data_IF_554707946721
#
_entry.id   IF_554707946721
#
_cell.length_a   1.000
_cell.length_b   1.000
_cell.length_c   1.000
_cell.angle_alpha   90.00
_cell.angle_beta   90.00
_cell.angle_gamma   90.00
#
_symmetry.space_group_name_H-M   'P 1'
#
loop_
_entity.id
_entity.type
_entity.pdbx_description
1 polymer ?
#
# COMPACT_ATOMS: atom_id res chain seq x y z
N UNK A 1 -33.96 35.59 19.19
CA UNK A 1 -33.70 34.05 18.51
C UNK A 1 -33.47 34.19 16.74
N UNK A 2 -33.77 34.67 16.38
CA UNK A 2 -33.29 35.09 15.19
C UNK A 2 -31.91 35.13 14.24
N UNK A 3 -31.13 36.12 15.51
CA UNK A 3 -29.91 36.77 15.58
C UNK A 3 -28.29 35.32 15.26
N UNK A 4 -28.85 34.72 16.62
CA UNK A 4 -28.13 33.24 17.04
C UNK A 4 -28.17 32.64 15.95
N UNK A 5 -29.03 32.19 15.35
CA UNK A 5 -29.46 31.21 14.26
C UNK A 5 -28.76 31.75 13.29
N UNK A 6 -28.56 32.83 12.57
CA UNK A 6 -27.80 33.49 10.90
C UNK A 6 -26.34 33.75 11.91
N UNK A 7 -25.86 33.91 13.35
CA UNK A 7 -24.72 33.74 13.53
C UNK A 7 -23.84 32.72 13.79
N UNK A 8 -24.54 31.19 13.77
CA UNK A 8 -24.50 29.92 13.73
C UNK A 8 -24.11 29.27 12.47
N UNK A 9 -24.97 30.16 10.91
CA UNK A 9 -24.75 29.36 9.77
C UNK A 9 -24.21 30.49 9.36
N UNK A 10 -23.80 31.97 9.65
CA UNK A 10 -22.31 32.29 9.24
C UNK A 10 -20.74 31.77 9.42
N UNK A 11 -20.94 30.69 10.93
CA UNK A 11 -19.74 29.90 11.63
C UNK A 11 -19.87 28.87 11.05
N UNK A 12 -20.99 28.39 10.41
CA UNK A 12 -20.72 27.05 9.70
C UNK A 12 -20.10 26.95 7.99
N UNK A 13 -20.73 28.31 7.41
CA UNK A 13 -19.34 28.55 6.22
C UNK A 13 -18.43 28.84 6.61
N UNK A 14 -17.98 29.86 7.48
CA UNK A 14 -16.80 29.90 7.63
C UNK A 14 -15.90 28.34 7.73
N UNK A 15 -15.94 27.56 8.70
CA UNK A 15 -15.89 26.34 9.08
C UNK A 15 -15.51 25.30 7.25
N UNK A 16 -16.77 25.34 6.71
CA UNK A 16 -16.34 24.45 5.54
C UNK A 16 -15.49 25.37 4.50
N UNK A 17 -15.31 26.88 4.83
CA UNK A 17 -14.55 27.06 3.64
C UNK A 17 -13.09 26.94 4.18
N UNK A 18 -12.81 27.32 5.53
CA UNK A 18 -11.41 26.56 5.98
C UNK A 18 -11.31 25.16 5.74
N UNK A 19 -12.40 24.36 6.01
CA UNK A 19 -12.03 23.20 5.20
C UNK A 19 -11.62 22.82 4.20
N UNK A 20 -12.47 23.30 2.97
CA UNK A 20 -12.27 23.59 1.51
C UNK A 20 -10.95 23.91 1.12
N UNK A 21 -9.78 25.03 1.80
CA UNK A 21 -8.70 25.52 1.71
C UNK A 21 -7.98 24.36 2.22
N UNK A 22 -8.00 23.89 3.54
CA UNK A 22 -7.26 23.28 3.50
C UNK A 22 -7.07 21.53 3.01
N UNK A 23 -8.37 20.71 2.41
CA UNK A 23 -8.34 19.23 1.40
C UNK A 23 -7.97 20.02 0.22
N UNK A 24 -7.63 21.26 -0.43
CA UNK A 24 -7.24 21.95 -1.33
C UNK A 24 -6.08 22.03 -1.55
N UNK A 25 -5.50 22.60 -0.15
CA UNK A 25 -3.44 22.53 -0.36
C UNK A 25 -3.18 21.10 -0.23
N UNK A 26 -3.84 19.78 0.54
CA UNK A 26 -3.32 18.52 0.48
C UNK A 26 -3.15 17.94 -0.24
N UNK A 27 -4.54 18.18 -1.46
CA UNK A 27 -4.63 17.63 -2.84
C UNK A 27 -3.02 18.32 -3.67
N UNK A 28 -3.59 19.22 -3.74
CA UNK A 28 -2.12 19.71 -4.13
C UNK A 28 -0.42 19.46 -3.86
N UNK A 29 -0.46 18.86 -2.76
CA UNK A 29 0.50 18.56 -1.88
C UNK A 29 0.54 17.11 -2.12
N UNK A 30 -0.55 15.85 -2.42
CA UNK A 30 -0.29 14.63 -2.74
C UNK A 30 0.11 15.05 -4.27
N UNK A 31 -1.02 15.55 -5.15
CA UNK A 31 -0.25 16.13 -6.36
C UNK A 31 1.08 16.33 -7.07
N UNK A 32 1.93 16.80 -6.24
CA UNK A 32 3.27 16.99 -5.93
C UNK A 32 3.76 15.45 -5.97
N UNK A 33 3.47 14.71 -4.71
CA UNK A 33 3.97 13.83 -4.66
C UNK A 33 4.18 12.44 -5.41
N UNK A 34 3.09 12.09 -6.36
CA UNK A 34 2.87 11.03 -6.71
C UNK A 34 3.40 10.93 -8.09
N UNK A 35 4.36 11.89 -9.11
CA UNK A 35 4.85 12.07 -10.14
C UNK A 35 6.32 11.80 -9.54
N UNK A 36 6.97 12.36 -8.30
CA UNK A 36 7.85 11.85 -7.94
C UNK A 36 8.17 10.44 -7.45
N UNK A 37 7.74 10.03 -7.19
CA UNK A 37 7.10 8.66 -6.56
C UNK A 37 7.48 7.56 -8.21
N UNK A 38 6.88 7.93 -8.82
CA UNK A 38 6.73 7.35 -10.23
C UNK A 38 8.17 7.46 -11.15
N UNK A 39 8.43 8.96 -10.89
CA UNK A 39 10.09 9.09 -11.41
C UNK A 39 11.15 7.87 -10.85
N UNK A 40 11.04 7.98 -9.23
CA UNK A 40 11.66 6.88 -8.62
C UNK A 40 11.90 5.70 -8.98
N UNK A 41 10.41 4.71 -9.63
CA UNK A 41 10.44 3.73 -10.04
C UNK A 41 10.87 3.40 -11.35
N UNK A 42 10.29 4.21 -12.15
CA UNK A 42 10.64 4.33 -13.38
C UNK A 42 12.79 4.46 -13.34
N UNK A 43 12.76 4.99 -12.88
CA UNK A 43 14.68 5.39 -12.85
C UNK A 43 15.03 3.99 -12.35
N UNK A 44 14.39 3.41 -11.18
CA UNK A 44 14.92 1.83 -10.77
C UNK A 44 14.72 0.78 -11.63
N UNK A 45 14.00 1.01 -12.94
CA UNK A 45 13.41 0.32 -13.63
C UNK A 45 15.11 -0.58 -14.31
N UNK A 46 15.85 -0.43 -14.89
CA UNK A 46 17.16 -0.59 -15.53
C UNK A 46 17.72 -1.56 -14.50
N UNK A 47 18.50 -0.99 -13.09
CA UNK A 47 18.68 -2.36 -12.37
C UNK A 47 17.92 -2.97 -12.29
N UNK A 48 16.75 -3.15 -11.70
CA UNK A 48 15.51 -4.46 -11.42
C UNK A 48 15.32 -5.46 -12.91
N UNK A 49 15.34 -4.28 -14.35
CA UNK A 49 15.56 -5.38 -15.20
C UNK A 49 16.92 -6.86 -15.67
N UNK A 50 17.78 -5.81 -15.19
CA UNK A 50 19.24 -7.06 -15.04
C UNK A 50 19.37 -7.61 -14.36
N UNK A 51 18.86 -7.12 -12.67
CA UNK A 51 18.83 -8.18 -11.92
C UNK A 51 17.97 -9.63 -12.08
N UNK A 52 16.88 -9.40 -12.58
CA UNK A 52 15.88 -10.19 -13.13
C UNK A 52 16.80 -11.35 -14.43
N UNK A 53 17.42 -11.11 -15.31
CA UNK A 53 18.11 -11.47 -16.56
C UNK A 53 19.22 -12.17 -15.73
N UNK A 54 20.03 -11.14 -15.07
CA UNK A 54 21.27 -12.14 -14.36
C UNK A 54 20.35 -13.50 -13.42
N UNK A 55 19.41 -13.00 -12.75
CA UNK A 55 18.79 -14.23 -11.71
C UNK A 55 18.51 -15.23 -12.84
N UNK A 56 17.65 -15.19 -13.85
CA UNK A 56 17.09 -16.35 -14.60
C UNK A 56 18.10 -17.14 -15.71
N UNK A 57 19.42 -16.03 -15.94
CA UNK A 57 21.21 -16.93 -16.36
C UNK A 57 21.77 -17.92 -15.42
N UNK A 58 21.85 -17.52 -14.29
CA UNK A 58 21.90 -18.01 -13.59
C UNK A 58 21.47 -19.12 -13.21
N UNK A 59 19.65 -18.70 -13.10
CA UNK A 59 18.95 -20.39 -12.77
C UNK A 59 18.81 -21.08 -13.82
N UNK A 60 19.34 -21.04 -15.05
CA UNK A 60 19.14 -21.39 -16.38
C UNK A 60 20.92 -22.24 -16.25
N UNK A 61 21.71 -21.70 -15.58
CA UNK A 61 23.21 -22.52 -15.67
C UNK A 61 23.00 -23.60 -14.67
N UNK A 62 22.00 -23.95 -14.49
CA UNK A 62 21.81 -25.06 -12.85
C UNK A 62 22.33 -24.61 -11.96
N UNK A 63 22.99 -23.56 -11.41
CA UNK A 63 23.56 -22.61 -10.52
C UNK A 63 22.69 -22.45 -9.07
N UNK A 64 21.09 -23.02 -9.34
CA UNK A 64 20.47 -23.09 -7.98
C UNK A 64 19.84 -24.06 -6.96
N UNK A 65 20.53 -25.02 -8.10
CA UNK A 65 20.21 -26.52 -6.66
C UNK A 65 21.19 -26.35 -5.52
N UNK A 66 19.80 -26.51 -5.14
CA UNK A 66 20.41 -26.30 -3.40
C UNK A 66 20.12 -25.14 -2.51
N UNK A 67 19.93 -23.74 -3.29
CA UNK A 67 19.72 -22.71 -3.08
C UNK A 67 18.15 -22.91 -1.93
N UNK A 68 18.06 -22.63 -1.15
CA UNK A 68 17.02 -22.45 -0.09
C UNK A 68 15.61 -21.51 -0.42
N UNK A 69 15.68 -20.53 -1.26
CA UNK A 69 14.40 -19.69 -1.48
C UNK A 69 14.59 -20.29 -2.97
N UNK A 70 15.45 -21.32 -3.48
CA UNK A 70 14.64 -21.61 -4.82
C UNK A 70 14.22 -23.24 -4.93
N UNK A 71 14.39 -23.68 -3.78
CA UNK A 71 13.70 -24.97 -3.79
C UNK A 71 12.27 -24.99 -3.34
N UNK A 72 11.43 -25.95 -4.24
CA UNK A 72 10.24 -26.26 -4.04
C UNK A 72 9.61 -27.65 -2.68
N UNK A 73 9.56 -27.17 -1.85
CA UNK A 73 8.84 -27.63 -0.74
C UNK A 73 7.51 -27.78 -0.54
N UNK A 74 6.75 -28.37 0.11
CA UNK A 74 5.31 -28.67 0.56
C UNK A 74 5.38 -27.13 2.15
N UNK A 75 4.39 -26.73 1.36
CA UNK A 75 4.04 -25.01 2.41
C UNK A 75 3.04 -25.57 3.64
N UNK A 76 3.77 -25.72 4.71
CA UNK A 76 3.44 -25.36 6.16
C UNK A 76 2.86 -24.12 6.16
N UNK A 77 3.37 -22.91 5.88
CA UNK A 77 3.59 -21.93 6.45
C UNK A 77 3.39 -21.10 5.31
N UNK A 78 2.56 -19.62 5.01
CA UNK A 78 2.83 -18.57 4.36
C UNK A 78 2.92 -17.54 4.86
N UNK A 79 3.99 -16.58 4.67
CA UNK A 79 3.90 -15.28 5.30
C UNK A 79 3.10 -14.41 4.17
N UNK A 80 2.15 -13.42 4.46
CA UNK A 80 1.75 -12.76 4.05
C UNK A 80 2.04 -10.82 4.20
N UNK A 81 2.72 -10.34 3.52
CA UNK A 81 3.12 -8.81 3.76
C UNK A 81 2.25 -8.27 2.97
N UNK A 82 1.39 -7.63 3.77
CA UNK A 82 0.73 -6.27 3.96
C UNK A 82 1.49 -5.06 3.44
N UNK A 83 1.29 -4.11 2.75
CA UNK A 83 1.78 -3.12 2.43
C UNK A 83 0.54 -1.82 2.50
N UNK A 84 0.59 -0.82 3.46
CA UNK A 84 -0.55 -0.20 3.52
C UNK A 84 -0.18 0.87 4.28
N UNK A 85 -0.95 2.35 3.99
CA UNK A 85 -0.35 3.31 4.25
C UNK A 85 0.18 4.29 5.97
N UNK A 86 0.66 4.98 5.97
CA UNK A 86 1.11 5.94 7.19
C UNK A 86 0.75 6.65 7.66
N UNK A 87 -0.15 7.52 6.38
CA UNK A 87 -1.27 8.50 6.78
C UNK A 87 -2.91 8.31 6.20
N UNK A 88 -3.76 8.85 6.93
CA UNK A 88 -5.40 8.34 6.59
C UNK A 88 -5.20 9.14 5.65
N UNK A 89 -6.90 9.87 5.13
CA UNK A 89 -7.22 10.68 4.07
C UNK A 89 -6.73 10.25 2.55
N UNK A 90 -6.22 8.90 2.71
CA UNK A 90 -6.16 8.14 1.36
C UNK A 90 -7.47 7.20 0.56
N UNK A 91 -8.65 8.18 0.83
CA UNK A 91 -10.01 7.51 0.26
C UNK A 91 -10.15 5.75 0.83
N UNK A 92 -10.19 4.84 0.18
CA UNK A 92 -10.18 3.42 0.53
C UNK A 92 -9.17 2.62 0.54
N UNK A 93 -7.82 3.13 0.16
CA UNK A 93 -6.74 2.66 -0.04
C UNK A 93 -6.52 1.69 1.28
N UNK A 94 -6.40 2.05 2.67
CA UNK A 94 -5.72 1.13 3.15
C UNK A 94 -6.81 -0.35 3.72
N UNK A 95 -8.11 0.51 3.46
CA UNK A 95 -9.38 -0.51 3.91
C UNK A 95 -9.56 -1.57 3.27
N UNK A 96 -9.30 -1.20 1.71
CA UNK A 96 -9.33 -2.18 0.28
C UNK A 96 -7.93 -3.01 0.78
N UNK A 97 -6.81 -2.73 1.01
CA UNK A 97 -5.79 -3.63 1.05
C UNK A 97 -5.85 -4.25 2.42
N UNK A 98 -6.28 -4.39 3.28
CA UNK A 98 -6.68 -5.15 4.80
C UNK A 98 -7.95 -6.27 4.16
N UNK A 99 -9.09 -5.66 3.61
CA UNK A 99 -9.70 -6.56 3.31
C UNK A 99 -9.34 -7.39 1.91
N UNK A 100 -8.57 -7.13 1.51
CA UNK A 100 -7.91 -8.22 0.83
C UNK A 100 -7.20 -9.43 1.25
N UNK A 101 -6.34 -8.58 2.08
CA UNK A 101 -5.32 -9.74 3.08
C UNK A 101 -6.35 -10.45 3.66
N UNK A 102 -7.02 -10.12 4.75
CA UNK A 102 -8.54 -10.50 4.98
C UNK A 102 -8.71 -11.99 4.39
N UNK A 103 -9.11 -11.67 3.22
CA UNK A 103 -9.86 -12.44 2.40
C UNK A 103 -8.99 -13.67 1.61
N UNK A 104 -7.62 -13.66 1.59
CA UNK A 104 -6.83 -14.37 1.53
C UNK A 104 -6.47 -14.77 2.41
N UNK A 105 -5.94 -14.36 3.73
CA UNK A 105 -5.79 -15.39 4.70
C UNK A 105 -6.45 -16.18 4.96
N UNK A 106 -8.21 -16.22 4.78
CA UNK A 106 -9.17 -16.80 5.26
C UNK A 106 -9.16 -18.18 3.82
N UNK A 107 -8.51 -17.82 2.79
CA UNK A 107 -7.72 -18.79 1.72
C UNK A 107 -7.66 -19.83 2.49
N UNK A 108 -6.12 -19.49 2.64
CA UNK A 108 -5.20 -20.09 3.27
C UNK A 108 -5.29 -20.86 4.11
N UNK A 109 -6.13 -20.65 5.57
CA UNK A 109 -6.54 -21.37 6.61
C UNK A 109 -7.46 -22.31 6.31
N UNK A 110 -8.29 -22.01 5.42
CA UNK A 110 -9.48 -23.20 4.59
C UNK A 110 -8.24 -24.34 3.98
N UNK A 111 -7.17 -24.13 3.50
CA UNK A 111 -5.94 -24.76 2.42
C UNK A 111 -5.48 -25.24 3.91
N UNK A 112 -5.49 -25.28 5.32
CA UNK A 112 -5.00 -25.90 5.92
C UNK A 112 -3.44 -25.34 6.34
N UNK A 113 -2.94 -24.49 5.86
CA UNK A 113 -1.75 -23.33 5.89
C UNK A 113 -1.67 -22.83 7.01
N UNK A 114 -0.88 -22.70 7.95
CA UNK A 114 -0.37 -21.33 8.80
C UNK A 114 -0.10 -20.14 8.26
N UNK A 115 -0.64 -19.00 8.59
CA UNK A 115 -0.23 -17.80 8.12
C UNK A 115 0.38 -17.13 9.09
N UNK A 116 1.20 -16.26 8.71
CA UNK A 116 2.12 -15.13 9.43
C UNK A 116 1.94 -13.59 8.92
N UNK A 117 1.49 -13.12 9.34
CA UNK A 117 1.02 -11.83 8.72
C UNK A 117 2.18 -10.88 9.26
N UNK A 118 2.70 -9.91 7.76
CA UNK A 118 4.00 -9.20 8.51
C UNK A 118 3.13 -7.64 7.77
N UNK A 119 3.08 -6.60 8.56
CA UNK A 119 2.63 -5.24 8.18
C UNK A 119 3.11 -4.35 8.21
N UNK A 120 3.48 -3.59 6.89
CA UNK A 120 4.25 -2.22 6.99
C UNK A 120 3.27 -1.04 6.58
N UNK A 121 3.24 0.03 7.47
CA UNK A 121 2.62 0.99 7.55
C UNK A 121 1.71 1.21 8.91
N UNK A 122 1.05 2.53 9.24
CA UNK A 122 0.54 2.47 10.19
C UNK A 122 -0.83 2.30 10.38
N UNK A 123 -1.25 2.14 9.29
CA UNK A 123 -3.37 2.40 8.99
C UNK A 123 -3.68 0.85 8.54
#
# INVERSE_FOLDING_TARGET
MASAQLRDTRRRIRSVEATKKITRAMELIAASRIPKAQARVNASKPYTEKLVEVIQNVGAAGAGSGHSLLERRDVKTVGVLIVSSDRGMAGAYASNIIRLAETRIVELDKQGVDVVVYAVGKK
#
